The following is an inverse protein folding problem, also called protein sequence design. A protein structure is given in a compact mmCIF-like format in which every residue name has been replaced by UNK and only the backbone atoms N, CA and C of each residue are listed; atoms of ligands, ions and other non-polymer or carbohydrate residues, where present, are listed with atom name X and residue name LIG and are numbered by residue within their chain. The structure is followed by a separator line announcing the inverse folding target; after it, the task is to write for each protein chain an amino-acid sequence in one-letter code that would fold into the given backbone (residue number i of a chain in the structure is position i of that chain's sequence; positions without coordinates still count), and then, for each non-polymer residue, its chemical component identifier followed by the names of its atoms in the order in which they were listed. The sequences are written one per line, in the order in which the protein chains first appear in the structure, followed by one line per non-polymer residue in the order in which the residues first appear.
data_IF_772565710992
#
_entry.id   IF_772565710992
#
_cell.length_a   1.000
_cell.length_b   1.000
_cell.length_c   1.000
_cell.angle_alpha   90.00
_cell.angle_beta   90.00
_cell.angle_gamma   90.00
#
_symmetry.space_group_name_H-M   'P 1'
#
loop_
_entity.id
_entity.type
_entity.pdbx_description
1 polymer ?
#
# COMPACT_ATOMS: atom_id res chain seq x y z
N UNK A 1 -10.97 17.50 1.36
CA UNK A 1 -11.97 17.17 0.90
C UNK A 1 -12.30 15.66 1.55
N UNK A 2 -13.31 15.70 1.94
CA UNK A 2 -14.30 14.76 2.70
C UNK A 2 -15.14 13.97 1.50
N UNK A 3 -15.04 12.49 1.62
CA UNK A 3 -15.92 11.80 0.84
C UNK A 3 -15.50 10.31 0.57
N UNK A 4 -15.79 9.01 1.86
CA UNK A 4 -16.18 7.93 0.66
C UNK A 4 -16.79 7.61 2.09
N UNK A 5 -17.96 7.44 2.06
CA UNK A 5 -19.85 7.11 2.72
C UNK A 5 -19.50 5.31 2.36
N UNK A 6 -20.18 5.19 3.22
CA UNK A 6 -20.82 3.48 3.41
C UNK A 6 -21.14 2.97 2.88
N UNK A 7 -21.04 1.67 2.29
CA UNK A 7 -21.49 0.81 1.99
C UNK A 7 -21.80 -0.59 2.66
N UNK A 8 -22.90 -0.74 3.42
CA UNK A 8 -23.10 -2.10 3.96
C UNK A 8 -24.99 -2.14 4.15
N UNK A 9 -25.18 -2.29 3.38
CA UNK A 9 -26.87 -2.36 2.64
C UNK A 9 -26.83 -3.69 3.02
N UNK A 10 -27.40 -5.12 3.71
CA UNK A 10 -28.46 -5.57 4.44
C UNK A 10 -29.12 -6.21 3.10
N UNK A 11 -28.97 -7.69 2.78
CA UNK A 11 -29.97 -7.98 1.95
C UNK A 11 -30.48 -9.47 3.01
N UNK A 12 -31.02 -9.52 4.01
CA UNK A 12 -31.85 -10.13 4.33
C UNK A 12 -33.05 -10.15 3.64
N UNK A 13 -33.01 -11.37 2.43
CA UNK A 13 -34.11 -11.43 1.76
C UNK A 13 -34.68 -12.55 2.63
N UNK A 14 -36.19 -12.23 2.85
CA UNK A 14 -37.60 -13.07 3.24
C UNK A 14 -37.28 -14.70 2.89
N UNK A 15 -37.53 -15.46 3.99
CA UNK A 15 -37.58 -16.88 3.42
C UNK A 15 -39.15 -16.73 3.94
N UNK A 16 -39.93 -16.82 2.86
CA UNK A 16 -41.14 -16.95 2.64
C UNK A 16 -41.32 -18.41 3.01
N UNK A 17 -42.14 -18.95 3.83
CA UNK A 17 -42.69 -20.71 4.04
C UNK A 17 -44.19 -20.56 3.07
N UNK A 18 -43.82 -21.42 1.86
CA UNK A 18 -45.24 -21.58 1.47
C UNK A 18 -45.91 -23.21 1.96
N UNK A 19 -46.62 -23.19 2.36
CA UNK A 19 -47.79 -24.51 2.09
C UNK A 19 -48.90 -23.91 2.91
N UNK A 20 -49.82 -24.40 2.01
CA UNK A 20 -50.55 -25.60 2.01
C UNK A 20 -51.66 -25.38 0.12
N UNK A 21 -51.61 -27.13 -0.38
CA UNK A 21 -52.61 -27.57 -0.75
C UNK A 21 -51.91 -29.26 -0.72
N UNK A 22 -53.05 -29.81 -0.52
CA UNK A 22 -53.55 -31.24 -0.61
C UNK A 22 -54.29 -31.36 -1.41
N UNK A 23 -54.04 -31.86 -2.61
CA UNK A 23 -54.80 -32.53 -3.60
C UNK A 23 -56.18 -33.49 -3.40
N UNK A 24 -56.92 -33.33 -3.62
CA UNK A 24 -57.58 -34.87 -4.18
C UNK A 24 -58.97 -35.05 -3.31
N UNK A 25 -60.34 -35.58 -3.97
CA UNK A 25 -60.94 -35.91 -3.49
C UNK A 25 -62.32 -35.54 -3.54
N UNK A 26 -63.15 -35.95 -5.01
CA UNK A 26 -64.51 -35.91 -5.59
C UNK A 26 -65.44 -37.39 -5.36
N UNK A 27 -66.39 -36.92 -4.63
CA UNK A 27 -67.29 -38.00 -4.04
C UNK A 27 -68.67 -37.34 -3.80
N UNK A 28 -69.76 -36.94 -4.40
CA UNK A 28 -71.14 -36.76 -3.84
C UNK A 28 -71.64 -38.06 -3.46
N UNK A 29 -72.60 -37.83 -2.37
CA UNK A 29 -73.45 -38.53 -1.23
C UNK A 29 -73.40 -40.45 -2.17
N UNK A 30 -73.05 -41.13 -0.82
CA UNK A 30 -74.22 -42.53 -1.00
C UNK A 30 -74.62 -42.72 0.35
N UNK A 31 -75.82 -42.76 0.53
CA UNK A 31 -76.95 -43.39 1.29
C UNK A 31 -76.24 -43.31 2.74
N UNK A 32 -76.51 -43.08 3.96
CA UNK A 32 -77.51 -43.64 5.31
C UNK A 32 -77.01 -44.96 5.52
N UNK A 33 -75.84 -45.29 6.92
CA UNK A 33 -75.75 -46.04 8.17
C UNK A 33 -76.22 -44.99 9.53
N UNK A 34 -77.07 -45.47 10.32
CA UNK A 34 -77.09 -45.16 11.77
C UNK A 34 -76.16 -45.74 12.34
N UNK A 35 -74.98 -44.78 13.05
CA UNK A 35 -73.82 -44.89 14.35
C UNK A 35 -74.75 -43.89 15.52
N UNK A 36 -74.30 -44.34 16.82
CA UNK A 36 -74.51 -43.43 17.94
C UNK A 36 -73.45 -41.96 18.21
N UNK A 37 -74.90 -41.19 18.40
CA UNK A 37 -74.39 -40.07 18.92
C UNK A 37 -73.47 -40.00 19.60
N UNK A 38 -72.72 -40.98 21.09
CA UNK A 38 -72.21 -41.05 22.11
C UNK A 38 -70.68 -41.39 21.43
N UNK A 39 -70.21 -41.61 20.34
CA UNK A 39 -68.79 -42.19 19.77
C UNK A 39 -68.19 -40.75 19.23
N UNK A 40 -68.99 -39.84 18.79
CA UNK A 40 -68.25 -38.77 17.34
C UNK A 40 -68.01 -37.96 18.37
N UNK A 41 -68.51 -37.43 20.02
CA UNK A 41 -68.09 -36.49 20.97
C UNK A 41 -66.75 -37.07 21.67
N UNK A 42 -66.43 -38.28 21.31
CA UNK A 42 -65.34 -38.85 22.42
C UNK A 42 -64.31 -38.42 21.54
N UNK A 43 -64.16 -38.71 20.04
CA UNK A 43 -63.27 -38.37 19.43
C UNK A 43 -62.65 -36.95 19.04
N UNK A 44 -63.75 -36.09 19.40
CA UNK A 44 -63.70 -34.96 18.83
C UNK A 44 -62.67 -34.08 20.14
N UNK A 45 -63.11 -34.87 21.31
CA UNK A 45 -62.60 -34.26 22.56
C UNK A 45 -61.00 -34.76 22.41
N UNK A 46 -61.00 -36.02 22.28
CA UNK A 46 -59.57 -37.12 22.30
C UNK A 46 -58.53 -35.91 21.34
N UNK A 47 -58.65 -36.09 19.56
CA UNK A 47 -58.39 -34.61 19.23
C UNK A 47 -58.25 -33.55 19.35
N UNK A 48 -58.82 -32.62 20.41
CA UNK A 48 -58.64 -31.51 20.84
C UNK A 48 -57.81 -31.60 21.68
N UNK A 49 -57.75 -32.59 22.82
CA UNK A 49 -56.71 -32.69 23.79
C UNK A 49 -54.96 -32.74 22.80
N UNK A 50 -54.98 -33.67 21.98
CA UNK A 50 -53.78 -34.36 21.37
C UNK A 50 -53.62 -32.81 20.78
N UNK A 51 -54.72 -31.81 20.19
CA UNK A 51 -53.99 -30.88 19.35
C UNK A 51 -53.52 -29.74 20.20
N UNK A 52 -54.32 -29.81 21.85
CA UNK A 52 -53.93 -29.07 22.86
C UNK A 52 -52.08 -29.24 23.44
N UNK A 53 -52.24 -30.38 23.50
CA UNK A 53 -50.68 -31.04 23.95
C UNK A 53 -49.79 -30.59 22.62
N UNK A 54 -49.80 -30.89 21.17
CA UNK A 54 -48.66 -30.79 20.12
C UNK A 54 -48.44 -29.22 20.50
N UNK A 55 -49.75 -28.44 20.55
CA UNK A 55 -49.37 -26.68 20.60
C UNK A 55 -48.71 -26.37 21.79
N UNK A 56 -48.63 -27.08 23.01
CA UNK A 56 -47.66 -27.22 24.16
C UNK A 56 -46.15 -27.20 23.69
N UNK A 57 -45.86 -28.62 23.28
CA UNK A 57 -44.75 -28.65 22.50
C UNK A 57 -44.07 -27.74 21.72
N UNK A 58 -44.76 -27.49 20.53
CA UNK A 58 -44.58 -26.50 19.51
C UNK A 58 -44.26 -25.28 19.85
N UNK A 59 -44.81 -24.79 21.32
CA UNK A 59 -44.60 -23.24 21.92
C UNK A 59 -43.37 -23.60 22.74
N UNK A 60 -43.03 -24.70 23.48
CA UNK A 60 -42.20 -24.71 24.32
C UNK A 60 -40.75 -24.89 23.29
N UNK A 61 -41.05 -25.67 21.84
CA UNK A 61 -39.67 -25.91 21.36
C UNK A 61 -40.12 -24.78 20.84
N UNK A 62 -40.40 -23.61 20.12
CA UNK A 62 -40.29 -22.08 19.94
C UNK A 62 -39.32 -21.49 21.03
N UNK A 63 -40.14 -21.16 22.09
CA UNK A 63 -39.40 -20.69 23.38
C UNK A 63 -37.56 -21.34 23.40
N UNK A 64 -37.44 -22.75 23.52
CA UNK A 64 -35.77 -22.94 23.64
C UNK A 64 -34.89 -22.18 22.16
N UNK A 65 -35.96 -22.77 21.06
CA UNK A 65 -34.97 -22.10 19.62
C UNK A 65 -35.10 -20.38 19.90
N UNK A 66 -35.87 -19.85 20.26
CA UNK A 66 -35.55 -18.71 20.60
C UNK A 66 -34.30 -18.35 21.57
N UNK A 67 -34.45 -18.61 22.67
CA UNK A 67 -33.23 -18.93 24.04
C UNK A 67 -32.09 -19.24 22.66
N UNK A 68 -32.35 -20.03 22.14
CA UNK A 68 -30.61 -20.72 21.46
C UNK A 68 -30.21 -19.03 20.51
N UNK A 69 -30.98 -19.22 19.81
CA UNK A 69 -30.87 -17.61 18.68
C UNK A 69 -30.64 -16.33 19.30
N UNK A 70 -30.57 -16.22 20.95
CA UNK A 70 -30.23 -14.76 21.66
C UNK A 70 -28.96 -14.65 22.03
N UNK A 71 -28.75 -16.38 22.20
CA UNK A 71 -27.37 -16.78 23.16
C UNK A 71 -26.03 -16.59 21.73
N UNK A 72 -26.36 -17.13 20.20
CA UNK A 72 -25.48 -17.32 19.47
C UNK A 72 -26.08 -15.88 18.65
N UNK A 73 -26.41 -15.29 18.97
CA UNK A 73 -26.33 -13.98 18.34
C UNK A 73 -25.69 -12.82 19.23
N UNK A 74 -25.27 -12.93 20.58
CA UNK A 74 -24.83 -13.02 21.19
C UNK A 74 -23.19 -12.84 21.62
N UNK A 75 -22.84 -14.28 21.14
CA UNK A 75 -21.64 -14.71 20.85
C UNK A 75 -21.26 -14.00 19.53
N UNK A 76 -21.71 -14.48 18.53
CA UNK A 76 -21.72 -13.94 17.07
C UNK A 76 -21.37 -12.18 17.45
N UNK A 77 -21.72 -11.45 18.10
CA UNK A 77 -21.59 -10.08 18.05
C UNK A 77 -20.11 -9.93 19.20
N UNK A 78 -20.23 -10.60 20.28
CA UNK A 78 -18.67 -10.71 20.94
C UNK A 78 -17.59 -11.17 19.72
N UNK A 79 -18.04 -11.69 19.36
CA UNK A 79 -16.53 -12.29 18.12
C UNK A 79 -16.24 -11.50 17.25
N UNK A 80 -17.37 -10.50 16.61
CA UNK A 80 -17.05 -9.85 15.98
C UNK A 80 -16.63 -7.99 16.29
N UNK A 81 -16.73 -8.27 18.22
CA UNK A 81 -16.36 -7.12 18.59
C UNK A 81 -14.32 -7.29 18.53
N UNK A 82 -14.58 -8.48 18.78
CA UNK A 82 -12.64 -8.86 19.34
C UNK A 82 -11.97 -8.64 17.79
N UNK A 83 -12.55 -9.15 16.54
CA UNK A 83 -11.92 -9.07 15.38
C UNK A 83 -12.01 -8.08 14.98
N UNK A 84 -13.16 -6.86 14.95
CA UNK A 84 -12.90 -5.80 14.80
C UNK A 84 -11.97 -4.80 15.57
N UNK A 85 -11.24 -4.70 16.84
CA UNK A 85 -10.70 -4.59 17.64
C UNK A 85 -9.59 -5.08 17.17
N UNK A 86 -8.73 -6.50 17.12
CA UNK A 86 -7.76 -6.57 16.10
C UNK A 86 -7.53 -6.21 15.07
N UNK A 87 -8.26 -6.15 14.02
CA UNK A 87 -7.99 -5.44 12.81
C UNK A 87 -7.51 -3.80 12.56
N UNK A 88 -8.33 -3.11 13.99
CA UNK A 88 -8.24 -2.17 13.96
C UNK A 88 -6.99 -1.31 13.97
N UNK A 89 -5.98 -2.73 15.50
CA UNK A 89 -4.73 -2.47 16.16
C UNK A 89 -4.09 -3.07 15.19
N UNK A 90 -3.90 -3.71 13.87
CA UNK A 90 -3.10 -3.96 13.27
C UNK A 90 -3.05 -2.80 12.09
N UNK A 91 -4.41 -2.49 11.66
CA UNK A 91 -4.29 -1.21 10.80
C UNK A 91 -3.87 0.13 11.15
N UNK A 92 -3.69 0.56 12.73
CA UNK A 92 -2.93 1.33 13.10
C UNK A 92 -1.59 1.13 12.85
N UNK A 93 -0.72 -0.13 13.47
CA UNK A 93 0.22 -0.24 13.88
C UNK A 93 0.87 -0.01 12.25
N UNK A 94 0.47 -0.69 10.84
CA UNK A 94 0.66 -0.66 9.78
C UNK A 94 0.36 0.57 9.18
N UNK A 95 -0.24 1.23 9.23
CA UNK A 95 0.08 2.86 9.07
C UNK A 95 0.92 3.63 9.39
N UNK A 96 1.01 3.42 10.97
CA UNK A 96 2.86 4.19 11.47
C UNK A 96 4.05 3.73 10.76
N UNK A 97 3.69 2.21 10.68
CA UNK A 97 4.56 1.57 10.04
C UNK A 97 5.22 2.32 8.74
N UNK A 98 4.19 2.56 7.84
CA UNK A 98 3.89 3.10 6.76
C UNK A 98 4.46 4.39 6.49
N UNK A 99 3.92 5.17 7.62
CA UNK A 99 4.38 6.64 7.75
C UNK A 99 5.96 7.00 7.93
N UNK A 100 6.73 5.76 8.52
CA UNK A 100 7.85 5.93 9.01
C UNK A 100 8.61 5.55 8.33
N UNK A 101 8.55 4.40 6.96
CA UNK A 101 8.62 4.35 6.32
C UNK A 101 8.95 5.35 5.00
N UNK A 102 7.88 6.12 4.91
CA UNK A 102 7.56 6.95 3.99
C UNK A 102 8.57 8.44 4.55
N UNK A 103 8.42 8.53 5.40
CA UNK A 103 9.98 9.72 6.31
C UNK A 103 11.15 9.48 6.04
N UNK A 104 11.88 8.36 5.93
CA UNK A 104 12.97 7.74 5.54
C UNK A 104 13.79 8.04 4.51
N UNK A 105 12.21 7.09 3.68
CA UNK A 105 12.53 7.42 2.26
C UNK A 105 12.57 8.69 1.28
N UNK A 106 11.53 9.75 1.58
CA UNK A 106 11.64 10.74 2.02
C UNK A 106 13.32 12.21 2.36
N UNK A 107 13.18 11.89 3.33
CA UNK A 107 14.96 11.99 4.18
C UNK A 107 16.26 11.51 2.92
N UNK A 108 16.14 10.39 2.42
CA UNK A 108 17.31 9.55 1.81
C UNK A 108 17.07 10.27 0.38
N UNK A 109 15.93 10.37 -0.38
CA UNK A 109 16.25 10.98 -1.83
C UNK A 109 16.09 12.53 -1.20
N UNK A 110 15.84 12.98 -0.42
CA UNK A 110 16.54 14.99 -0.40
C UNK A 110 17.87 14.82 -0.21
N UNK A 111 18.90 14.01 1.00
CA UNK A 111 19.98 13.78 0.93
C UNK A 111 21.04 13.68 -0.39
N UNK A 112 20.32 12.16 -1.53
CA UNK A 112 20.58 12.18 -2.81
C UNK A 112 20.51 12.90 -3.38
N UNK A 113 19.57 14.31 -3.31
CA UNK A 113 19.34 15.72 -4.52
C UNK A 113 20.42 16.37 -4.05
N UNK A 114 20.70 16.60 -2.50
CA UNK A 114 21.59 17.62 -2.20
C UNK A 114 22.74 17.39 -2.76
N UNK A 115 23.04 16.01 -2.48
CA UNK A 115 24.61 14.95 -3.13
C UNK A 115 25.20 15.76 -4.14
N UNK A 116 24.03 14.79 -5.27
CA UNK A 116 23.78 15.42 -6.57
C UNK A 116 23.89 16.71 -6.73
N UNK A 117 23.32 17.84 -6.41
CA UNK A 117 23.05 19.05 -7.08
C UNK A 117 24.91 19.93 -6.38
N UNK A 118 25.25 19.54 -5.33
CA UNK A 118 26.72 19.74 -4.49
C UNK A 118 27.72 19.30 -5.48
N UNK A 119 27.35 17.90 -5.84
CA UNK A 119 28.64 17.24 -6.75
C UNK A 119 28.68 18.89 -8.24
N UNK A 120 27.22 18.99 -8.93
CA UNK A 120 27.46 19.66 -9.92
C UNK A 120 27.49 20.72 -9.95
N UNK A 121 27.44 21.54 -8.77
CA UNK A 121 28.13 22.50 -8.45
C UNK A 121 29.90 23.01 -8.62
N UNK A 122 30.10 22.34 -7.76
CA UNK A 122 31.57 21.69 -7.58
C UNK A 122 31.98 21.36 -8.96
N UNK A 123 31.58 20.89 -10.14
CA UNK A 123 31.79 20.72 -11.38
C UNK A 123 31.65 21.79 -12.48
N UNK A 124 30.68 22.54 -12.10
CA UNK A 124 30.15 23.81 -12.93
C UNK A 124 31.24 25.07 -12.74
N UNK A 125 31.80 25.05 -11.28
CA UNK A 125 32.65 25.86 -10.84
C UNK A 125 34.18 25.54 -11.14
N UNK A 126 34.46 24.35 -11.53
CA UNK A 126 35.75 24.18 -11.78
C UNK A 126 35.77 24.07 -13.61
N UNK A 127 35.10 23.81 -13.96
CA UNK A 127 34.30 24.19 -15.81
C UNK A 127 34.62 25.50 -15.77
N UNK A 128 34.10 26.33 -15.22
CA UNK A 128 34.19 28.12 -15.50
C UNK A 128 35.72 28.61 -14.83
N UNK A 129 36.24 28.27 -13.75
CA UNK A 129 37.83 28.10 -13.53
C UNK A 129 38.56 28.16 -14.36
N UNK A 130 38.19 26.73 -15.36
CA UNK A 130 39.44 26.17 -16.12
C UNK A 130 38.93 27.37 -17.51
N UNK A 131 37.89 27.58 -17.90
CA UNK A 131 37.35 28.37 -18.97
C UNK A 131 38.28 29.70 -18.81
N UNK A 132 38.13 30.12 -17.69
CA UNK A 132 38.28 31.75 -17.26
C UNK A 132 39.96 31.66 -17.26
N UNK A 133 40.75 30.35 -17.33
CA UNK A 133 42.47 30.49 -17.26
C UNK A 133 42.77 30.38 -18.63
N UNK A 134 42.01 29.73 -19.37
CA UNK A 134 42.13 29.40 -20.97
C UNK A 134 41.68 30.81 -21.41
N UNK A 135 41.05 31.61 -21.40
CA UNK A 135 40.75 32.41 -21.74
C UNK A 135 41.87 33.61 -21.61
N UNK A 136 42.19 33.22 -20.39
CA UNK A 136 43.71 34.71 -19.96
C UNK A 136 44.58 34.11 -20.84
N UNK A 137 45.20 32.68 -21.08
CA UNK A 137 46.12 32.49 -21.42
C UNK A 137 46.03 32.68 -22.73
N UNK A 138 44.73 32.55 -23.76
CA UNK A 138 44.69 32.68 -25.33
C UNK A 138 44.81 34.79 -25.28
N UNK A 139 44.46 35.11 -24.45
CA UNK A 139 44.87 36.70 -24.19
C UNK A 139 46.44 37.17 -24.64
N UNK A 140 46.64 36.65 -23.55
CA UNK A 140 48.12 36.48 -23.59
C UNK A 140 48.91 36.47 -24.63
N UNK A 141 48.89 35.16 -25.44
CA UNK A 141 49.27 34.69 -26.79
C UNK A 141 49.18 34.96 -27.54
N UNK A 142 47.95 34.90 -27.60
CA UNK A 142 47.24 36.13 -28.79
C UNK A 142 47.99 37.62 -28.43
N UNK A 143 48.27 38.49 -27.73
CA UNK A 143 48.73 39.62 -27.72
C UNK A 143 50.56 39.64 -28.53
N UNK A 144 50.80 38.06 -27.60
CA UNK A 144 52.62 38.20 -27.89
C UNK A 144 52.31 37.72 -30.12
N UNK A 145 51.54 36.69 -29.91
CA UNK A 145 51.68 36.63 -31.57
C UNK A 145 51.17 37.74 -32.50
N UNK A 146 50.44 38.64 -32.36
CA UNK A 146 50.22 40.26 -32.64
C UNK A 146 51.37 41.17 -32.70
N UNK A 147 52.20 41.00 -31.44
CA UNK A 147 53.51 41.79 -31.70
C UNK A 147 54.48 41.38 -32.61
N UNK A 148 54.59 39.49 -32.65
CA UNK A 148 55.55 39.04 -33.24
C UNK A 148 55.23 38.89 -34.49
N UNK A 149 53.38 39.43 -34.48
CA UNK A 149 53.65 39.70 -36.67
C UNK A 149 53.18 37.95 -36.72
N UNK A 150 53.00 37.00 -35.80
CA UNK A 150 52.94 35.81 -36.09
C UNK A 150 51.49 34.73 -36.75
N UNK A 151 51.45 34.41 -37.74
CA UNK A 151 50.29 33.58 -37.42
C UNK A 151 50.23 32.41 -36.97
N UNK A 152 50.99 31.34 -37.01
CA UNK A 152 51.22 30.19 -36.35
C UNK A 152 50.75 30.31 -35.04
N UNK A 153 51.71 31.33 -34.48
CA UNK A 153 51.71 31.45 -32.97
C UNK A 153 50.25 31.32 -32.62
N UNK A 154 49.40 33.03 -33.53
CA UNK A 154 48.18 33.10 -33.53
C UNK A 154 47.33 32.21 -34.05
N UNK A 155 47.31 30.76 -34.66
CA UNK A 155 46.84 29.70 -34.60
C UNK A 155 46.75 28.31 -33.31
N UNK A 156 48.58 28.46 -32.95
CA UNK A 156 48.15 27.48 -31.85
C UNK A 156 47.86 27.95 -30.19
N UNK A 157 47.72 29.22 -30.37
CA UNK A 157 47.34 29.87 -29.46
C UNK A 157 45.64 29.87 -29.03
N UNK A 158 44.82 29.77 -30.72
CA UNK A 158 43.24 29.49 -30.46
C UNK A 158 43.26 27.96 -30.81
N UNK A 159 43.73 27.09 -31.26
CA UNK A 159 43.94 25.22 -30.84
C UNK A 159 44.53 25.41 -29.29
N UNK A 160 45.36 25.78 -28.85
CA UNK A 160 45.75 25.56 -27.33
C UNK A 160 43.73 25.76 -26.57
N UNK A 161 43.85 26.95 -26.65
CA UNK A 161 42.40 27.74 -26.18
C UNK A 161 41.44 26.41 -26.29
N UNK A 162 41.32 26.17 -27.38
CA UNK A 162 40.15 25.25 -28.09
C UNK A 162 39.83 23.88 -27.26
N UNK A 163 41.56 23.15 -27.11
CA UNK A 163 41.67 22.37 -26.56
C UNK A 163 41.42 22.43 -25.39
N UNK A 164 41.50 23.41 -24.31
CA UNK A 164 41.37 23.60 -23.10
C UNK A 164 40.02 23.58 -22.92
N UNK A 165 39.20 24.13 -23.43
CA UNK A 165 37.55 24.44 -23.72
C UNK A 165 36.97 22.58 -23.90
N UNK A 166 37.76 21.91 -24.52
CA UNK A 166 37.11 20.29 -24.68
C UNK A 166 37.44 19.70 -23.80
N UNK A 167 38.58 19.71 -23.32
CA UNK A 167 39.11 19.33 -22.00
C UNK A 167 37.77 19.20 -20.63
N UNK A 168 38.06 20.95 -20.67
CA UNK A 168 36.88 20.84 -19.23
C UNK A 168 35.81 20.56 -19.74
N UNK A 169 35.29 20.83 -21.20
CA UNK A 169 33.65 19.72 -20.93
C UNK A 169 34.02 18.57 -20.90
N UNK A 170 34.77 17.46 -20.75
CA UNK A 170 35.06 16.20 -20.80
C UNK A 170 34.66 16.04 -19.56
N UNK A 171 35.44 16.94 -18.64
CA UNK A 171 35.77 16.88 -17.13
C UNK A 171 34.15 16.71 -17.01
N UNK A 172 33.38 18.13 -17.34
CA UNK A 172 32.19 18.33 -16.76
C UNK A 172 31.43 17.41 -16.68
N UNK A 173 31.11 16.87 -18.30
CA UNK A 173 30.35 15.55 -18.63
C UNK A 173 30.61 14.34 -17.93
N UNK A 174 31.78 13.79 -17.59
CA UNK A 174 32.11 12.80 -16.89
C UNK A 174 31.89 12.86 -15.45
N UNK A 175 31.64 14.52 -14.84
CA UNK A 175 31.56 14.62 -13.29
C UNK A 175 29.30 14.62 -13.07
N UNK A 176 29.01 15.36 -14.23
CA UNK A 176 27.53 15.28 -14.58
C UNK A 176 27.14 13.59 -14.63
N UNK A 177 27.77 12.88 -15.24
CA UNK A 177 27.68 11.31 -15.50
C UNK A 177 27.94 10.75 -13.94
N UNK A 178 29.20 10.90 -13.44
CA UNK A 178 29.22 9.98 -11.86
C UNK A 178 28.10 10.84 -11.19
N UNK A 179 27.45 11.79 -11.05
CA UNK A 179 26.23 12.53 -10.01
C UNK A 179 25.22 11.70 -10.30
N UNK A 180 24.61 11.58 -11.87
CA UNK A 180 23.73 10.67 -12.50
C UNK A 180 23.89 9.23 -11.60
N UNK A 181 25.47 8.44 -11.82
CA UNK A 181 24.99 7.07 -10.96
C UNK A 181 25.06 6.86 -9.69
N UNK A 182 25.92 7.80 -8.85
CA UNK A 182 25.90 7.45 -7.81
C UNK A 182 24.29 8.03 -6.72
N UNK A 183 23.20 8.59 -7.95
CA UNK A 183 21.79 8.78 -7.14
C UNK A 183 20.97 7.39 -7.27
N UNK A 184 21.48 6.13 -8.02
CA UNK A 184 21.31 4.86 -8.46
C UNK A 184 21.19 3.83 -7.78
N UNK A 185 22.61 4.28 -6.79
CA UNK A 185 23.36 3.09 -6.40
C UNK A 185 22.88 2.95 -5.25
N UNK A 186 22.02 4.08 -4.44
CA UNK A 186 21.45 3.90 -3.27
C UNK A 186 19.99 3.49 -2.85
N UNK A 187 19.59 2.89 -3.67
CA UNK A 187 18.17 2.33 -4.25
C UNK A 187 18.27 0.76 -3.92
N UNK A 188 19.14 0.05 -3.62
CA UNK A 188 19.68 -1.35 -3.29
C UNK A 188 20.46 -1.65 -2.10
N UNK A 189 20.72 -0.69 -1.39
CA UNK A 189 21.34 -0.62 0.03
C UNK A 189 20.81 -0.68 1.09
N UNK A 190 19.69 -1.71 1.73
CA UNK A 190 19.78 -1.75 2.78
C UNK A 190 20.11 -3.50 3.73
N UNK A 191 21.49 -2.85 2.91
CA UNK A 191 22.35 -4.24 3.96
C UNK A 191 23.71 -3.43 4.50
N UNK A 192 23.23 -3.97 6.12
CA UNK A 192 23.85 -4.35 7.38
C UNK A 192 25.52 -3.30 6.79
N UNK A 193 25.64 -2.41 7.36
CA UNK A 193 26.75 -1.64 7.49
C UNK A 193 27.42 -2.50 8.81
N UNK A 194 28.36 -3.38 9.06
CA UNK A 194 29.17 -4.14 9.68
C UNK A 194 30.68 -2.88 9.26
N UNK A 195 30.84 -2.74 10.50
CA UNK A 195 32.55 -1.18 10.83
C UNK A 195 33.32 -2.73 10.51
N UNK A 196 34.53 -2.43 9.58
CA UNK A 196 35.37 -2.91 9.71
C UNK A 196 36.52 -2.23 10.45
N UNK A 197 37.07 -2.17 11.56
CA UNK A 197 37.89 -1.44 12.31
C UNK A 197 38.92 -1.46 11.30
N UNK A 198 39.95 -0.40 11.08
CA UNK A 198 40.96 -0.17 10.98
C UNK A 198 42.44 -0.93 11.46
N UNK A 199 43.39 -1.28 11.04
CA UNK A 199 44.57 -1.49 11.55
C UNK A 199 45.17 -0.84 11.45
N UNK A 200 45.81 -0.04 11.54
CA UNK A 200 46.88 1.54 11.34
C UNK A 200 48.03 0.51 11.23
N UNK A 201 48.88 0.65 10.66
CA UNK A 201 50.51 0.98 10.59
C UNK A 201 51.17 2.00 10.22
N UNK A 202 51.67 1.99 11.48
CA UNK A 202 52.28 3.13 12.26
C UNK A 202 54.31 2.65 11.73
N UNK A 203 54.84 3.87 10.87
CA UNK A 203 55.97 3.75 10.53
C UNK A 203 56.93 4.20 11.30
N UNK A 204 58.01 2.56 11.90
CA UNK A 204 59.20 3.11 13.24
C UNK A 204 60.10 3.02 12.28
N UNK A 205 61.00 4.03 12.13
CA UNK A 205 62.22 4.53 11.51
C UNK A 205 63.33 3.53 12.25
N UNK A 206 64.25 3.38 11.38
CA UNK A 206 65.49 3.13 11.34
C UNK A 206 66.54 2.93 9.99
#
# INVERSE_FOLDING_TARGET
MKKFVSFLTIATTFFAFALPVAAQGTGTAATGVSKPKTEYNATKKSAVQKFKTEKKEVVEKFKEKKTELKEEKKNVVEKLKGEKKEVFNKLKTDKDALKEKLKIEKKGLTDKLKAKSAMLKLARDAYLAALKQARTDYDVASKKAKADKSKDEAKAARDAFNAAKKAALTTFNAAKKAAGSASSATTGSTGTVVPTTGGATTPAGQ
#
